data_IF_178183175752
#
_entry.id   IF_178183175752
#
_cell.length_a   1.000
_cell.length_b   1.000
_cell.length_c   1.000
_cell.angle_alpha   90.00
_cell.angle_beta   90.00
_cell.angle_gamma   90.00
#
_symmetry.space_group_name_H-M   'P 1'
#
loop_
_entity.id
_entity.type
_entity.pdbx_description
1 polymer ?
#
# COMPACT_ATOMS: atom_id res chain seq x y z
N UNK A 1 66.47 -4.12 1.24
CA UNK A 1 65.20 -4.05 0.48
C UNK A 1 64.38 -4.16 1.43
N UNK A 2 63.61 -3.30 1.92
CA UNK A 2 62.67 -3.24 2.79
C UNK A 2 61.49 -3.11 1.90
N UNK A 3 60.17 -3.84 1.85
CA UNK A 3 58.90 -3.76 1.40
C UNK A 3 57.84 -3.39 2.42
N UNK A 4 57.43 -1.82 2.39
CA UNK A 4 56.74 -0.98 2.42
C UNK A 4 55.26 -1.54 2.37
N UNK A 5 54.36 -2.43 2.56
CA UNK A 5 53.17 -2.58 2.57
C UNK A 5 52.06 -1.78 3.03
N UNK A 6 51.57 -0.88 1.95
CA UNK A 6 50.34 0.20 2.05
C UNK A 6 48.74 -0.96 2.38
N UNK A 7 48.59 -0.34 3.48
CA UNK A 7 47.21 -1.24 4.09
C UNK A 7 46.53 0.21 3.43
N UNK A 8 45.54 0.21 2.60
CA UNK A 8 44.64 0.88 2.18
C UNK A 8 43.13 0.36 3.31
N UNK A 9 43.11 1.58 4.21
CA UNK A 9 41.75 1.42 5.00
C UNK A 9 40.68 2.17 4.42
N UNK A 10 39.47 1.32 3.51
CA UNK A 10 38.21 1.29 3.17
C UNK A 10 37.89 1.89 4.50
N UNK A 11 37.28 2.98 4.50
CA UNK A 11 35.94 3.01 5.46
C UNK A 11 34.88 3.15 4.42
N UNK A 12 34.31 2.64 5.10
CA UNK A 12 33.27 1.67 4.78
C UNK A 12 32.28 3.10 4.98
N UNK A 13 31.55 4.05 4.30
CA UNK A 13 30.20 5.30 4.31
C UNK A 13 28.92 4.05 4.23
N UNK A 14 28.77 4.07 5.87
CA UNK A 14 27.18 3.29 6.11
C UNK A 14 26.45 4.78 5.81
N UNK A 15 26.29 4.90 4.50
CA UNK A 15 25.17 5.57 4.43
C UNK A 15 23.72 5.06 5.27
N UNK A 16 23.49 5.61 6.12
CA UNK A 16 21.86 5.37 6.73
C UNK A 16 21.10 5.65 6.03
N UNK A 17 20.31 4.35 5.02
CA UNK A 17 19.82 4.68 4.63
C UNK A 17 18.17 4.96 5.29
N UNK A 18 17.45 5.70 5.16
CA UNK A 18 15.87 5.90 5.58
C UNK A 18 15.20 4.91 5.60
N UNK A 19 14.70 4.51 6.35
CA UNK A 19 13.78 3.47 6.49
C UNK A 19 12.32 3.52 5.66
N UNK A 20 12.47 2.28 5.34
CA UNK A 20 11.20 2.20 3.70
C UNK A 20 9.64 2.22 4.73
N UNK A 21 8.85 2.02 3.57
CA UNK A 21 7.75 2.78 4.52
C UNK A 21 7.05 1.80 3.55
N UNK A 22 6.73 0.52 3.41
CA UNK A 22 6.24 -0.33 2.09
C UNK A 22 4.83 -0.99 2.25
N UNK A 23 3.96 0.00 3.25
CA UNK A 23 2.71 0.13 3.38
C UNK A 23 2.03 0.73 4.30
N UNK A 24 0.66 0.82 4.62
CA UNK A 24 -0.10 1.26 5.03
C UNK A 24 0.48 1.29 6.91
N UNK A 25 0.39 1.91 7.08
CA UNK A 25 1.01 2.41 8.77
C UNK A 25 2.96 1.70 8.67
N UNK A 26 3.42 1.85 7.48
CA UNK A 26 4.85 1.32 7.51
C UNK A 26 5.23 -0.13 7.78
N UNK A 27 6.46 -0.96 8.43
CA UNK A 27 6.12 -2.42 7.91
C UNK A 27 5.44 -3.07 8.62
N UNK A 28 5.67 -2.73 10.19
CA UNK A 28 4.84 -3.10 11.04
C UNK A 28 3.50 -3.00 11.15
N UNK A 29 2.74 -1.60 10.64
CA UNK A 29 1.61 -1.51 10.62
C UNK A 29 1.27 -0.97 11.91
N UNK A 30 2.02 -0.68 13.04
CA UNK A 30 1.85 0.22 14.06
C UNK A 30 2.19 1.42 14.20
N UNK A 31 2.69 2.22 12.52
CA UNK A 31 3.09 3.74 12.91
C UNK A 31 4.29 3.84 12.96
N UNK A 32 5.03 3.20 13.50
CA UNK A 32 6.29 3.10 14.18
C UNK A 32 7.42 3.22 12.86
N UNK A 33 8.66 4.03 12.89
CA UNK A 33 9.73 3.96 12.63
C UNK A 33 10.84 2.87 13.16
N UNK A 34 11.24 2.35 12.50
CA UNK A 34 12.36 1.11 12.73
C UNK A 34 13.38 2.00 14.09
N UNK A 35 13.85 1.05 14.84
CA UNK A 35 14.45 1.40 15.78
C UNK A 35 16.26 2.03 15.22
N UNK A 36 16.46 1.52 14.00
CA UNK A 36 17.63 2.09 13.32
C UNK A 36 17.63 3.10 12.68
N UNK A 37 15.84 3.87 12.78
CA UNK A 37 16.06 5.23 12.03
C UNK A 37 16.84 6.70 12.58
N UNK A 38 17.02 6.99 12.20
CA UNK A 38 16.89 8.39 12.75
C UNK A 38 16.49 9.06 13.93
N UNK A 39 17.08 9.70 15.00
CA UNK A 39 15.66 10.26 15.87
C UNK A 39 15.34 11.34 15.00
N UNK A 40 13.79 11.69 15.40
CA UNK A 40 13.34 12.87 15.33
C UNK A 40 13.64 13.94 15.75
N UNK A 41 14.30 15.01 15.18
CA UNK A 41 14.33 16.21 16.21
C UNK A 41 13.07 16.88 17.59
N UNK A 42 13.88 17.03 18.41
CA UNK A 42 12.82 17.58 19.40
C UNK A 42 11.63 18.44 19.61
N UNK A 43 12.21 19.28 18.36
CA UNK A 43 11.31 20.79 18.22
C UNK A 43 11.33 20.31 16.41
N UNK A 44 9.80 20.17 15.82
CA UNK A 44 9.59 20.71 14.33
C UNK A 44 9.53 22.01 13.91
N UNK A 45 10.43 22.81 15.22
CA UNK A 45 10.79 24.43 14.30
C UNK A 45 11.34 24.44 12.86
N UNK A 46 11.26 26.08 12.17
CA UNK A 46 11.95 26.09 11.29
C UNK A 46 13.36 25.96 11.84
N UNK A 47 14.26 25.32 10.27
CA UNK A 47 15.41 24.85 10.25
C UNK A 47 15.72 23.64 10.69
N UNK A 48 15.04 22.72 11.27
CA UNK A 48 15.03 21.54 11.55
C UNK A 48 14.56 20.15 10.89
N UNK A 49 13.27 20.82 9.95
CA UNK A 49 12.87 20.23 8.56
C UNK A 49 12.85 21.08 7.33
N UNK A 50 13.74 20.51 6.40
CA UNK A 50 13.96 20.80 5.37
C UNK A 50 13.24 20.38 4.41
N UNK A 51 11.96 21.23 3.00
CA UNK A 51 11.64 20.82 1.75
C UNK A 51 12.70 20.24 0.93
N UNK A 52 13.00 18.95 0.68
CA UNK A 52 13.73 18.54 -0.51
C UNK A 52 12.88 18.57 -2.06
N UNK A 53 11.76 18.33 -1.96
CA UNK A 53 10.74 18.28 -3.31
C UNK A 53 9.54 18.15 -2.85
N UNK A 54 8.55 18.61 -3.42
CA UNK A 54 7.24 18.61 -3.78
C UNK A 54 6.81 18.61 -5.23
N UNK A 55 5.84 17.50 -5.60
CA UNK A 55 5.13 17.15 -6.21
C UNK A 55 3.76 17.93 -6.21
N UNK A 56 2.58 17.98 -7.52
CA UNK A 56 1.24 17.86 -7.20
C UNK A 56 0.40 16.79 -7.66
N UNK A 57 -0.50 16.38 -6.91
CA UNK A 57 -1.15 15.14 -7.01
C UNK A 57 -2.50 15.50 -7.17
N UNK A 58 -3.17 14.44 -7.73
CA UNK A 58 -4.55 14.26 -7.95
C UNK A 58 -5.12 14.27 -6.65
N UNK A 59 -6.73 14.10 -6.70
CA UNK A 59 -7.66 14.03 -5.32
C UNK A 59 -7.42 12.34 -4.33
N UNK A 60 -7.24 12.11 -3.37
CA UNK A 60 -7.59 10.81 -2.82
C UNK A 60 -7.09 10.72 -1.89
N UNK A 61 -7.14 9.47 -1.07
CA UNK A 61 -6.88 9.33 0.51
C UNK A 61 -5.88 8.13 0.92
N UNK A 62 -5.42 7.72 -0.24
CA UNK A 62 -4.15 6.84 -0.10
C UNK A 62 -2.82 7.92 0.50
N UNK A 63 -2.30 6.35 1.19
CA UNK A 63 -1.19 7.46 1.35
C UNK A 63 -0.06 6.79 1.30
N UNK A 64 1.05 7.87 0.79
CA UNK A 64 2.24 7.66 0.01
C UNK A 64 2.80 6.46 0.98
N UNK A 65 3.76 5.43 -0.35
CA UNK A 65 4.67 4.26 0.53
C UNK A 65 6.14 4.38 -0.31
N UNK A 66 7.02 3.99 0.77
CA UNK A 66 8.58 4.34 -0.11
C UNK A 66 9.16 3.01 0.34
N UNK A 67 10.16 2.77 -0.88
CA UNK A 67 10.77 1.57 -0.82
C UNK A 67 11.97 1.96 -1.75
N UNK A 68 13.01 1.19 -1.26
CA UNK A 68 14.20 1.59 -1.91
C UNK A 68 14.59 3.20 -2.28
N UNK A 69 14.72 3.93 -3.31
CA UNK A 69 14.58 4.68 -4.25
C UNK A 69 13.34 5.10 -4.58
N UNK A 70 12.14 4.94 -4.21
CA UNK A 70 11.17 5.44 -4.77
C UNK A 70 10.17 5.64 -3.70
N UNK A 71 9.54 6.45 -4.56
CA UNK A 71 7.87 7.16 -3.73
C UNK A 71 6.73 6.90 -4.06
N UNK A 72 5.97 6.02 -3.91
CA UNK A 72 4.46 5.55 -4.66
C UNK A 72 3.15 6.25 -4.53
N UNK A 73 2.35 7.29 -5.13
CA UNK A 73 1.07 7.28 -4.86
C UNK A 73 0.33 7.03 -5.38
N UNK A 74 -1.23 6.92 -5.20
CA UNK A 74 -2.38 6.43 -5.88
C UNK A 74 -3.90 7.32 -5.65
N UNK A 75 -3.85 8.02 -7.16
CA UNK A 75 -4.60 9.13 -6.84
C UNK A 75 -5.73 8.88 -7.96
N UNK A 76 -6.90 9.30 -7.71
CA UNK A 76 -8.08 10.02 -8.63
C UNK A 76 -7.88 10.79 -9.72
N UNK A 77 -7.92 10.48 -11.21
CA UNK A 77 -7.19 11.64 -11.65
C UNK A 77 -8.53 12.01 -12.50
N UNK A 78 -9.38 13.48 -12.34
CA UNK A 78 -10.43 13.88 -13.62
C UNK A 78 -11.78 13.12 -13.19
N UNK A 79 -12.04 12.52 -11.71
CA UNK A 79 -13.10 12.04 -11.76
C UNK A 79 -13.29 11.00 -12.52
N UNK A 80 -12.49 10.11 -13.09
CA UNK A 80 -12.62 9.19 -14.42
C UNK A 80 -11.96 8.12 -14.05
N UNK A 81 -10.62 8.32 -14.21
CA UNK A 81 -9.51 6.99 -13.95
C UNK A 81 -8.62 7.15 -12.27
N UNK A 82 -8.00 6.23 -12.11
CA UNK A 82 -6.74 6.06 -10.76
C UNK A 82 -5.62 5.76 -11.41
N UNK A 83 -4.22 6.37 -11.16
CA UNK A 83 -3.05 6.98 -11.24
C UNK A 83 -2.29 6.27 -10.05
N UNK A 84 -1.51 5.58 -10.53
CA UNK A 84 -0.46 4.95 -9.85
C UNK A 84 0.90 5.83 -10.07
N UNK A 85 1.56 6.71 -9.78
CA UNK A 85 2.82 7.24 -10.20
C UNK A 85 4.03 6.52 -9.18
N UNK A 86 5.26 6.55 -9.74
CA UNK A 86 6.17 6.47 -8.93
C UNK A 86 7.56 7.73 -9.47
N UNK A 87 7.68 8.43 -8.05
CA UNK A 87 8.74 9.38 -8.27
C UNK A 87 10.02 8.93 -7.21
N UNK A 88 11.17 9.38 -8.08
CA UNK A 88 12.51 9.08 -7.51
C UNK A 88 12.67 9.64 -6.23
N UNK A 89 12.88 9.08 -5.27
CA UNK A 89 12.73 9.71 -3.51
C UNK A 89 13.74 10.71 -3.39
N UNK A 90 14.89 10.58 -4.03
CA UNK A 90 15.62 12.07 -4.00
C UNK A 90 15.52 13.45 -4.46
N UNK A 91 14.71 13.05 -5.72
CA UNK A 91 14.83 14.34 -6.63
C UNK A 91 13.36 14.88 -6.89
N UNK A 92 12.20 14.10 -6.36
CA UNK A 92 10.95 13.83 -6.73
C UNK A 92 10.57 13.62 -8.23
N UNK A 93 11.38 12.97 -9.03
CA UNK A 93 11.34 13.46 -10.77
C UNK A 93 10.32 12.27 -10.58
N UNK A 94 9.26 11.65 -11.66
CA UNK A 94 8.40 10.88 -11.81
C UNK A 94 9.44 10.16 -12.68
N UNK A 95 9.08 8.84 -12.58
CA UNK A 95 9.80 7.73 -13.08
C UNK A 95 8.94 7.05 -14.34
N UNK A 96 7.78 6.53 -13.63
CA UNK A 96 6.61 5.59 -14.53
C UNK A 96 5.01 6.06 -14.05
N UNK A 97 4.34 6.30 -14.48
CA UNK A 97 2.97 6.48 -14.48
C UNK A 97 2.40 4.72 -15.14
N UNK A 98 0.85 4.67 -14.63
CA UNK A 98 0.23 3.58 -14.71
C UNK A 98 -1.20 3.74 -14.39
N UNK A 99 -2.00 4.15 -15.25
CA UNK A 99 -3.46 4.20 -15.20
C UNK A 99 -4.48 3.22 -15.30
N UNK A 100 -5.51 3.64 -15.24
CA UNK A 100 -7.09 2.51 -15.55
C UNK A 100 -8.26 3.03 -14.73
N UNK A 101 -9.44 3.00 -16.26
CA UNK A 101 -10.67 2.93 -15.66
C UNK A 101 -11.10 2.87 -14.14
N UNK A 102 -11.65 4.00 -12.99
CA UNK A 102 -11.72 3.26 -11.82
C UNK A 102 -12.44 3.73 -11.18
N UNK A 103 -12.75 5.32 -11.48
CA UNK A 103 -14.10 6.48 -10.51
C UNK A 103 -15.39 5.47 -10.45
N UNK A 104 -15.73 5.96 -9.08
CA UNK A 104 -17.47 5.06 -9.06
C UNK A 104 -17.56 6.31 -8.35
N UNK A 105 -19.00 6.78 -7.60
CA UNK A 105 -19.70 7.69 -6.99
C UNK A 105 -20.05 6.88 -5.47
N UNK A 106 -19.64 7.29 -4.55
CA UNK A 106 -19.85 6.74 -3.20
C UNK A 106 -21.20 7.03 -3.65
N UNK A 107 -22.21 7.19 -2.23
CA UNK A 107 -23.57 7.46 -1.76
C UNK A 107 -23.53 8.77 -1.63
N UNK A 108 -24.43 9.41 -2.06
CA UNK A 108 -25.47 10.77 -1.85
C UNK A 108 -24.82 11.70 -1.07
N UNK A 109 -25.42 10.77 0.69
CA UNK A 109 -24.80 11.93 1.90
C UNK A 109 -23.39 11.40 2.25
N UNK A 110 -22.54 10.96 1.51
CA UNK A 110 -21.12 10.77 1.98
C UNK A 110 -20.24 11.49 0.14
N UNK A 111 -20.88 12.07 -0.47
CA UNK A 111 -20.67 12.90 -1.99
C UNK A 111 -19.39 14.04 -1.71
N UNK A 112 -19.56 15.03 -0.47
CA UNK A 112 -19.40 16.01 -0.06
C UNK A 112 -17.58 15.29 0.22
N UNK A 113 -17.45 14.42 0.81
CA UNK A 113 -16.26 13.97 0.98
C UNK A 113 -15.41 13.06 -0.34
N UNK A 114 -16.05 13.53 -1.49
CA UNK A 114 -15.67 12.97 -2.54
C UNK A 114 -15.49 11.30 -2.90
N UNK A 115 -15.28 11.14 -4.18
CA UNK A 115 -15.55 9.37 -4.73
C UNK A 115 -13.72 9.26 -5.03
N UNK A 116 -12.78 9.24 -4.30
CA UNK A 116 -11.22 9.36 -4.45
C UNK A 116 -10.87 7.98 -4.03
N UNK A 117 -10.15 7.13 -3.98
CA UNK A 117 -9.22 5.93 -4.06
C UNK A 117 -8.89 6.59 -2.90
N UNK A 118 -8.93 5.47 -1.93
CA UNK A 118 -8.99 4.73 -0.73
C UNK A 118 -7.55 3.74 0.25
N UNK A 119 -7.41 3.09 -0.73
CA UNK A 119 -6.48 2.00 -0.12
C UNK A 119 -4.95 2.44 -0.46
N UNK A 120 -4.21 2.57 0.56
CA UNK A 120 -2.86 2.66 0.56
C UNK A 120 -2.20 1.05 -0.28
N UNK A 121 -1.23 1.51 -1.15
CA UNK A 121 -0.65 0.38 -1.52
C UNK A 121 0.15 -0.34 -0.51
N UNK A 122 0.38 -1.66 -0.92
CA UNK A 122 1.56 -2.07 -0.37
C UNK A 122 2.88 -2.65 -1.65
N UNK A 123 4.36 -2.72 -1.14
CA UNK A 123 5.25 -3.75 -1.82
C UNK A 123 6.06 -4.48 -1.31
N UNK A 124 6.23 -5.29 -1.98
CA UNK A 124 7.76 -6.51 -1.23
C UNK A 124 9.10 -5.93 -2.12
N UNK A 125 9.13 -4.60 -2.40
CA UNK A 125 10.06 -4.16 -3.31
C UNK A 125 10.45 -4.43 -4.53
N UNK A 126 9.48 -5.47 -5.06
CA UNK A 126 9.54 -6.07 -6.61
C UNK A 126 8.10 -5.84 -7.55
N UNK A 127 6.88 -5.80 -6.11
CA UNK A 127 5.74 -6.04 -6.91
C UNK A 127 5.04 -4.75 -6.28
N UNK A 128 4.15 -3.76 -6.57
CA UNK A 128 3.12 -3.05 -6.10
C UNK A 128 1.83 -3.34 -6.19
N UNK A 129 1.39 -3.67 -5.08
CA UNK A 129 0.01 -3.77 -5.07
C UNK A 129 -0.94 -2.87 -4.44
N UNK A 130 -1.98 -2.35 -5.48
CA UNK A 130 -2.81 -1.21 -5.57
C UNK A 130 -4.43 -1.93 -5.36
N UNK A 131 -5.51 -1.18 -4.70
CA UNK A 131 -6.59 -1.73 -5.05
C UNK A 131 -7.05 -0.32 -5.11
N UNK A 132 -8.33 -0.64 -5.93
CA UNK A 132 -8.91 0.65 -6.40
C UNK A 132 -10.08 0.75 -6.50
N UNK A 133 -11.13 1.58 -6.27
CA UNK A 133 -12.07 2.15 -6.26
C UNK A 133 -13.19 0.86 -6.61
N UNK A 134 -12.98 0.37 -7.72
CA UNK A 134 -14.25 -0.34 -8.42
C UNK A 134 -13.99 -2.09 -7.80
N UNK A 135 -13.94 -2.43 -6.41
CA UNK A 135 -12.99 -3.39 -6.30
C UNK A 135 -12.21 -4.02 -7.28
N UNK A 136 -11.06 -2.92 -7.45
CA UNK A 136 -10.09 -3.96 -8.56
C UNK A 136 -8.78 -4.17 -7.27
N UNK A 137 -7.91 -5.34 -7.94
CA UNK A 137 -6.57 -5.43 -7.28
C UNK A 137 -5.90 -5.49 -8.55
N UNK A 138 -4.64 -4.77 -8.50
CA UNK A 138 -3.99 -4.81 -9.70
C UNK A 138 -2.34 -5.14 -9.01
N UNK A 139 -1.35 -6.04 -9.69
CA UNK A 139 0.01 -5.70 -9.54
C UNK A 139 0.54 -5.37 -10.28
N UNK A 140 2.02 -4.35 -10.19
CA UNK A 140 2.15 -3.64 -10.70
C UNK A 140 4.09 -3.92 -10.49
N UNK A 141 4.92 -3.79 -11.81
CA UNK A 141 6.07 -4.12 -11.46
C UNK A 141 6.42 -2.63 -11.31
N UNK A 142 7.16 -2.64 -10.08
CA UNK A 142 8.26 -1.78 -9.41
C UNK A 142 9.02 -0.86 -10.16
N UNK A 143 9.93 -1.25 -10.83
CA UNK A 143 11.23 -0.80 -11.73
C UNK A 143 10.17 0.02 -13.11
N UNK A 144 9.39 -0.52 -13.73
CA UNK A 144 8.56 -0.59 -14.79
C UNK A 144 7.71 0.02 -15.00
N UNK A 145 6.35 -0.19 -14.18
CA UNK A 145 5.11 0.53 -13.87
C UNK A 145 4.03 -0.42 -14.80
N UNK A 146 4.37 -1.60 -15.32
CA UNK A 146 3.98 -2.17 -16.32
C UNK A 146 2.79 -3.32 -14.88
N UNK A 147 2.02 -3.59 -15.57
CA UNK A 147 1.15 -4.32 -15.00
C UNK A 147 1.52 -5.90 -14.86
N UNK A 148 1.20 -6.35 -13.87
CA UNK A 148 1.71 -7.92 -13.92
C UNK A 148 0.96 -8.79 -14.08
N UNK A 149 -0.48 -8.44 -13.33
CA UNK A 149 -1.69 -9.17 -13.33
C UNK A 149 -2.75 -8.08 -12.41
N UNK A 150 -4.12 -8.61 -12.58
CA UNK A 150 -5.20 -8.12 -12.09
C UNK A 150 -6.45 -8.49 -12.11
N UNK A 151 -6.91 -8.79 -10.67
CA UNK A 151 -8.34 -8.90 -10.86
C UNK A 151 -9.28 -7.87 -10.53
N UNK A 152 -10.59 -8.56 -10.89
CA UNK A 152 -11.74 -7.47 -10.94
C UNK A 152 -12.78 -8.12 -10.55
N UNK A 153 -13.24 -8.09 -9.36
CA UNK A 153 -13.92 -9.42 -8.24
C UNK A 153 -15.23 -8.80 -9.11
N UNK A 154 -15.63 -7.86 -8.93
CA UNK A 154 -17.23 -7.20 -9.73
C UNK A 154 -17.57 -8.06 -11.20
N UNK A 155 -16.06 -8.03 -12.20
CA UNK A 155 -16.41 -8.55 -13.31
C UNK A 155 -16.09 -10.06 -13.18
N UNK A 156 -15.35 -10.12 -12.52
CA UNK A 156 -14.82 -12.23 -12.36
C UNK A 156 -15.84 -12.90 -11.64
N UNK A 157 -16.37 -12.54 -10.27
CA UNK A 157 -16.59 -13.37 -9.66
C UNK A 157 -18.66 -12.78 -9.44
N UNK A 158 -18.93 -11.78 -10.31
CA UNK A 158 -20.31 -11.29 -10.02
C UNK A 158 -20.42 -10.31 -8.40
N UNK A 159 -19.23 -10.10 -7.86
CA UNK A 159 -19.59 -9.40 -6.38
C UNK A 159 -20.13 -7.77 -6.70
N UNK A 160 -20.88 -7.60 -5.83
CA UNK A 160 -21.71 -6.48 -5.60
C UNK A 160 -20.70 -5.44 -5.52
N UNK A 161 -20.15 -4.24 -6.30
CA UNK A 161 -19.47 -3.18 -5.58
C UNK A 161 -19.71 -2.90 -4.59
N UNK A 162 -18.99 -2.62 -3.67
CA UNK A 162 -18.96 -2.05 -2.10
C UNK A 162 -19.00 -0.13 -2.59
N UNK A 163 -20.07 0.06 -1.82
CA UNK A 163 -20.79 1.39 -2.06
C UNK A 163 -19.77 2.27 -1.58
N UNK A 164 -18.53 2.27 -0.65
CA UNK A 164 -17.41 2.78 -0.70
C UNK A 164 -15.83 2.67 -1.45
N UNK A 165 -16.47 1.78 -2.40
CA UNK A 165 -14.77 1.39 -2.64
C UNK A 165 -14.00 0.82 -2.14
N UNK A 166 -12.90 -0.15 -2.79
CA UNK A 166 -11.67 -0.88 -1.88
C UNK A 166 -11.49 0.64 -1.00
N UNK A 167 -11.48 -0.35 0.29
CA UNK A 167 -11.09 0.71 1.42
C UNK A 167 -9.91 0.36 2.11
N UNK A 168 -9.92 -1.29 2.58
CA UNK A 168 -8.70 -2.12 2.62
C UNK A 168 -7.50 -1.86 2.25
N UNK A 169 -6.42 -1.45 3.04
CA UNK A 169 -4.86 -1.75 2.53
C UNK A 169 -4.50 -2.88 2.39
N UNK A 170 -3.75 -3.94 1.33
CA UNK A 170 -3.13 -5.04 1.31
C UNK A 170 -2.21 -5.11 2.09
N UNK A 171 -2.06 -6.36 3.28
CA UNK A 171 -0.72 -6.61 4.34
C UNK A 171 -0.20 -7.67 3.74
N UNK A 172 0.99 -8.03 3.59
CA UNK A 172 2.13 -8.78 2.11
C UNK A 172 2.84 -10.02 4.18
N UNK A 173 2.43 -10.84 3.52
CA UNK A 173 3.83 -11.58 4.23
C UNK A 173 4.45 -12.25 2.53
N UNK A 174 5.26 -13.27 2.81
CA UNK A 174 6.27 -13.54 1.70
C UNK A 174 5.81 -14.12 0.49
N UNK A 175 4.92 -14.58 0.36
CA UNK A 175 4.06 -15.49 -0.69
C UNK A 175 2.82 -14.90 -0.84
N UNK A 176 2.06 -13.97 -0.06
CA UNK A 176 0.68 -14.11 0.23
C UNK A 176 0.45 -12.43 -0.06
N UNK A 177 -0.71 -11.86 -0.15
CA UNK A 177 -1.56 -10.54 0.23
C UNK A 177 -2.98 -11.20 1.14
N UNK A 178 -2.86 -10.35 2.15
CA UNK A 178 -4.02 -10.27 2.75
C UNK A 178 -4.83 -8.65 2.92
N UNK A 179 -6.89 -8.82 2.47
CA UNK A 179 -7.21 -7.82 2.43
C UNK A 179 -8.17 -8.10 2.38
N UNK A 180 -9.11 -7.47 2.51
CA UNK A 180 -10.68 -7.22 2.32
C UNK A 180 -11.43 -6.97 0.57
N UNK A 181 -11.62 -7.83 0.18
CA UNK A 181 -12.29 -7.65 -1.25
C UNK A 181 -12.56 -8.42 -1.99
N UNK A 182 -13.83 -8.48 -2.76
CA UNK A 182 -14.55 -9.28 -3.60
C UNK A 182 -15.74 -9.32 -2.39
N UNK A 183 -16.00 -8.89 -1.81
CA UNK A 183 -17.08 -9.18 -0.57
C UNK A 183 -16.47 -9.95 0.77
N UNK A 184 -15.18 -10.31 0.75
CA UNK A 184 -14.89 -11.32 2.02
C UNK A 184 -13.21 -10.39 2.02
N UNK A 185 -13.03 -11.06 3.22
CA UNK A 185 -11.28 -11.54 3.40
C UNK A 185 -10.74 -12.32 2.87
N UNK A 186 -9.47 -12.17 2.37
CA UNK A 186 -9.04 -12.92 1.04
C UNK A 186 -6.99 -13.08 1.44
N UNK A 187 -6.98 -14.27 1.24
CA UNK A 187 -5.55 -14.44 1.48
C UNK A 187 -5.67 -14.89 -0.35
N UNK A 188 -4.49 -14.10 -1.01
CA UNK A 188 -4.12 -14.42 -2.44
C UNK A 188 -2.91 -14.79 -2.40
N UNK A 189 -2.35 -15.39 -3.68
CA UNK A 189 -0.93 -15.50 -4.01
C UNK A 189 -0.74 -14.05 -4.87
N UNK A 190 0.56 -13.95 -4.12
CA UNK A 190 1.26 -12.50 -4.88
C UNK A 190 1.60 -12.75 -6.49
N UNK A 191 2.24 -13.83 -6.99
CA UNK A 191 2.45 -14.43 -8.13
C UNK A 191 1.40 -14.02 -9.41
N UNK A 192 0.22 -14.66 -8.92
CA UNK A 192 -0.67 -14.65 -9.85
C UNK A 192 -2.55 -14.06 -9.45
N UNK A 193 -2.33 -13.64 -8.66
CA UNK A 193 -3.46 -12.48 -7.84
C UNK A 193 -4.90 -13.89 -7.43
N UNK A 194 -4.45 -15.58 -7.17
CA UNK A 194 -5.05 -16.59 -7.06
C UNK A 194 -5.49 -16.55 -5.87
N UNK A 195 -7.02 -16.18 -5.42
CA UNK A 195 -7.53 -16.70 -4.06
C UNK A 195 -6.92 -18.49 -3.40
N UNK A 196 -6.37 -18.21 -2.39
CA UNK A 196 -6.10 -19.73 -1.38
C UNK A 196 -7.03 -19.94 -0.47
N UNK A 197 -7.81 -18.80 0.06
CA UNK A 197 -8.94 -18.59 0.65
C UNK A 197 -9.51 -17.54 0.48
N UNK A 198 -10.29 -17.76 1.22
CA UNK A 198 -11.93 -16.93 1.68
C UNK A 198 -12.58 -16.87 2.55
N UNK A 199 -13.07 -15.39 3.62
CA UNK A 199 -13.68 -16.18 4.57
C UNK A 199 -14.62 -14.85 4.78
N UNK A 200 -15.34 -14.58 5.98
CA UNK A 200 -16.23 -13.38 6.33
C UNK A 200 -17.02 -12.95 5.39
N UNK A 201 -17.62 -13.69 4.26
CA UNK A 201 -18.15 -13.06 3.16
C UNK A 201 -19.03 -12.61 3.82
N UNK A 202 -19.71 -11.06 3.46
CA UNK A 202 -20.76 -10.35 3.15
C UNK A 202 -21.55 -9.55 1.60
N UNK A 203 -22.40 -9.97 0.86
CA UNK A 203 -22.51 -9.83 -0.04
C UNK A 203 -23.48 -8.64 0.02
N UNK A 204 -23.87 -7.92 1.06
CA UNK A 204 -24.60 -6.57 0.97
C UNK A 204 -23.45 -5.56 0.83
N UNK A 205 -24.16 -5.03 -0.38
CA UNK A 205 -23.36 -3.83 -1.26
C UNK A 205 -23.32 -2.83 -0.30
N UNK A 206 -24.03 -2.25 0.59
CA UNK A 206 -23.73 -1.46 1.03
C UNK A 206 -22.96 -1.17 2.45
N UNK A 207 -22.84 -2.39 2.79
CA UNK A 207 -22.27 -2.79 4.21
C UNK A 207 -20.97 -4.25 3.93
N UNK A 208 -20.77 -4.62 2.63
CA UNK A 208 -20.18 -5.51 2.60
C UNK A 208 -18.94 -4.69 2.19
N UNK A 209 -18.18 -3.52 2.40
CA UNK A 209 -17.14 -2.75 2.30
C UNK A 209 -17.06 -3.21 3.80
N UNK A 210 -15.42 -3.63 4.07
CA UNK A 210 -14.61 -3.38 5.22
C UNK A 210 -13.67 -2.15 5.02
N UNK A 211 -14.07 -1.24 6.58
CA UNK A 211 -13.45 -0.25 6.55
C UNK A 211 -11.87 -0.20 7.14
N UNK A 212 -11.45 -1.62 7.85
CA UNK A 212 -10.49 -1.90 8.62
C UNK A 212 -9.28 -2.54 7.12
N UNK A 213 -8.08 -2.43 7.37
CA UNK A 213 -6.89 -2.99 7.35
C UNK A 213 -6.99 -4.16 8.31
N UNK A 214 -6.37 -5.38 7.23
CA UNK A 214 -6.19 -6.84 7.91
C UNK A 214 -4.76 -6.16 8.71
N UNK A 215 -4.74 -6.63 9.53
CA UNK A 215 -3.39 -6.80 10.82
C UNK A 215 -2.92 -8.39 11.39
N UNK A 216 -1.74 -8.54 11.68
CA UNK A 216 -0.76 -9.81 11.73
C UNK A 216 -0.89 -9.36 13.60
N UNK A 217 -0.65 -10.68 13.92
CA UNK A 217 -0.77 -10.44 15.45
C UNK A 217 0.02 -11.97 16.40
N UNK A 218 0.34 -11.77 16.70
CA UNK A 218 0.71 -13.39 17.79
C UNK A 218 0.21 -13.45 19.50
N UNK A 219 -1.30 -14.02 19.43
CA UNK A 219 -1.92 -13.78 20.46
C UNK A 219 -1.48 -15.27 20.93
N UNK A 220 -1.53 -15.72 22.26
CA UNK A 220 -1.44 -17.03 23.03
C UNK A 220 -0.07 -17.82 22.29
N UNK A 221 0.62 -17.21 21.31
CA UNK A 221 1.60 -17.94 20.90
C UNK A 221 0.92 -18.16 19.62
N UNK A 222 0.03 -17.91 19.26
CA UNK A 222 -0.30 -18.57 17.52
C UNK A 222 -0.58 -16.87 16.99
N UNK A 223 0.24 -17.43 15.56
CA UNK A 223 -0.29 -16.16 14.47
C UNK A 223 -1.55 -16.34 13.76
N UNK A 224 -2.02 -14.63 13.88
CA UNK A 224 -3.52 -14.37 13.59
C UNK A 224 -2.89 -13.59 12.60
N UNK A 225 -4.13 -13.08 11.53
CA UNK A 225 -4.73 -12.07 10.49
C UNK A 225 -5.89 -11.83 11.79
N UNK A 226 -5.81 -10.51 12.04
CA UNK A 226 -7.66 -9.96 12.50
C UNK A 226 -8.01 -9.10 11.91
N UNK A 227 -8.66 -8.93 11.60
CA UNK A 227 -9.72 -8.29 10.62
C UNK A 227 -11.18 -8.02 11.36
N UNK A 228 -11.21 -6.57 11.11
CA UNK A 228 -12.86 -6.31 10.97
C UNK A 228 -13.23 -5.81 10.19
N UNK A 229 -14.61 -6.49 9.92
CA UNK A 229 -15.99 -6.55 9.17
C UNK A 229 -16.63 -5.70 10.05
N UNK A 230 -17.54 -5.18 8.69
CA UNK A 230 -19.13 -3.79 9.84
C UNK A 230 -19.51 -4.84 10.79
N UNK A 231 -19.87 -6.15 10.78
CA UNK A 231 -20.48 -6.84 11.47
C UNK A 231 -19.84 -7.62 12.70
N UNK A 232 -18.66 -7.90 12.15
CA UNK A 232 -17.73 -9.16 13.07
C UNK A 232 -16.28 -8.91 13.47
N UNK A 233 -15.78 -8.94 14.26
CA UNK A 233 -14.32 -9.18 14.60
C UNK A 233 -14.09 -10.40 14.49
N UNK A 234 -13.17 -10.85 13.41
CA UNK A 234 -12.37 -12.06 13.28
C UNK A 234 -11.22 -12.30 13.04
N UNK A 235 -10.53 -13.34 13.82
CA UNK A 235 -9.10 -13.56 13.62
C UNK A 235 -9.15 -14.96 12.85
N UNK A 236 -7.98 -15.02 11.60
CA UNK A 236 -8.20 -16.36 11.01
C UNK A 236 -6.11 -16.73 11.18
N UNK A 237 -6.57 -17.91 11.08
CA UNK A 237 -4.92 -18.46 11.33
C UNK A 237 -4.54 -18.75 9.84
#
# INVERSE_FOLDING_TARGET
MTRTVFIALILGMSFLSAADWTQWRGPTRDGKTSKTAAPWPKSLSNGNLKLIWSVDLAEGYSSPIVAGSKVFTVETKNKKSEIVRAFDRKTGKQIWDNDWAGSMRVPFYAAKNGSWVRSTPATDGKTLFVGGMRDVLVAIDVDTGKEKWRRDYPSEEKTPLPSFGFVSSPLLDDDHIYVQVGTAMRKIKKSDGKTVWQSLADERAMFGSAFSSPFRATIQGVDQILVQTRSTLGGDR
#
